data_IF_198308609256
#
_entry.id   IF_198308609256
#
_cell.length_a   1.000
_cell.length_b   1.000
_cell.length_c   1.000
_cell.angle_alpha   90.00
_cell.angle_beta   90.00
_cell.angle_gamma   90.00
#
_symmetry.space_group_name_H-M   'P 1'
#
loop_
_entity.id
_entity.type
_entity.pdbx_description
1 polymer ?
#
# COMPACT_ATOMS: atom_id res chain seq x y z
N UNK A 1 -58.44 -14.03 58.90
CA UNK A 1 -57.22 -14.21 59.58
C UNK A 1 -56.32 -13.38 59.75
N UNK A 2 -55.49 -12.43 60.37
CA UNK A 2 -54.54 -12.00 60.53
C UNK A 2 -53.46 -11.12 60.00
N UNK A 3 -52.93 -10.04 60.08
CA UNK A 3 -53.18 -9.28 60.95
C UNK A 3 -52.02 -8.69 60.95
N UNK A 4 -51.92 -6.98 61.39
CA UNK A 4 -51.00 -5.97 61.82
C UNK A 4 -49.37 -5.43 60.76
N UNK A 5 -49.50 -4.29 60.47
CA UNK A 5 -48.58 -3.30 61.20
C UNK A 5 -47.47 -2.81 60.83
N UNK A 6 -47.16 -2.19 60.34
CA UNK A 6 -46.80 -0.93 60.63
C UNK A 6 -45.38 -0.44 60.87
N UNK A 7 -44.89 0.72 59.82
CA UNK A 7 -43.96 0.89 60.30
C UNK A 7 -43.39 2.08 59.18
N UNK A 8 -43.92 3.59 59.52
CA UNK A 8 -43.64 4.98 58.85
C UNK A 8 -42.17 5.10 59.00
N UNK A 9 -41.18 5.17 58.14
CA UNK A 9 -39.92 5.96 58.40
C UNK A 9 -39.23 6.61 57.44
N UNK A 10 -39.55 8.32 57.45
CA UNK A 10 -38.74 8.81 56.74
C UNK A 10 -37.46 8.65 55.93
N UNK A 11 -38.10 8.79 54.66
CA UNK A 11 -36.50 9.01 53.77
C UNK A 11 -36.08 11.09 53.83
N UNK A 12 -34.81 10.60 54.52
CA UNK A 12 -33.88 11.87 53.97
C UNK A 12 -33.31 11.91 52.87
N UNK A 13 -33.02 12.89 52.11
CA UNK A 13 -32.54 12.50 50.68
C UNK A 13 -31.35 13.26 50.70
N UNK A 14 -30.25 12.08 50.33
CA UNK A 14 -29.00 11.83 50.31
C UNK A 14 -28.25 13.04 49.69
N UNK A 15 -27.22 13.98 49.40
CA UNK A 15 -27.38 15.45 48.90
C UNK A 15 -26.60 14.23 47.27
N UNK A 16 -26.85 15.19 46.61
CA UNK A 16 -26.14 15.28 44.94
C UNK A 16 -25.04 14.88 44.90
N UNK A 17 -24.03 14.44 44.44
CA UNK A 17 -22.63 14.49 43.85
C UNK A 17 -22.53 14.65 42.97
N UNK A 18 -22.77 15.66 42.34
CA UNK A 18 -22.39 15.90 40.70
C UNK A 18 -21.27 16.65 40.81
N UNK A 19 -20.19 16.33 39.81
CA UNK A 19 -19.35 16.56 38.96
C UNK A 19 -18.35 15.07 39.14
N UNK A 20 -17.75 14.35 38.76
CA UNK A 20 -16.72 13.53 38.05
C UNK A 20 -17.14 12.67 36.83
N UNK A 21 -17.60 12.97 36.10
CA UNK A 21 -17.73 12.38 34.61
C UNK A 21 -17.82 13.24 32.97
N UNK A 22 -17.03 14.41 33.36
CA UNK A 22 -16.78 15.56 32.00
C UNK A 22 -15.33 14.91 31.71
N UNK A 23 -14.36 14.70 31.81
CA UNK A 23 -12.59 14.67 31.91
C UNK A 23 -12.80 13.25 31.09
N UNK A 24 -13.77 12.33 30.72
CA UNK A 24 -13.40 11.21 29.86
C UNK A 24 -13.20 10.73 28.38
N UNK A 25 -14.20 12.04 28.14
CA UNK A 25 -14.76 11.93 26.72
C UNK A 25 -13.70 12.62 25.32
N UNK A 26 -12.63 13.26 25.89
CA UNK A 26 -11.50 13.96 24.99
C UNK A 26 -10.29 13.16 24.98
N UNK A 27 -10.07 11.99 25.87
CA UNK A 27 -8.65 11.47 25.04
C UNK A 27 -8.86 10.59 23.57
N UNK A 28 -10.14 10.23 23.40
CA UNK A 28 -9.59 9.74 22.02
C UNK A 28 -9.47 10.12 20.82
N UNK A 29 -9.94 11.72 20.63
CA UNK A 29 -9.82 12.47 19.77
C UNK A 29 -8.31 13.15 19.64
N UNK A 30 -7.47 12.98 20.43
CA UNK A 30 -6.07 13.67 20.43
C UNK A 30 -5.58 12.81 19.96
N UNK A 31 -5.23 11.25 20.35
CA UNK A 31 -4.81 10.10 19.30
C UNK A 31 -5.07 10.64 18.20
N UNK A 32 -5.98 10.16 17.98
CA UNK A 32 -6.20 10.22 16.64
C UNK A 32 -5.52 11.23 15.60
N UNK A 33 -6.02 12.45 16.00
CA UNK A 33 -5.05 13.94 15.47
C UNK A 33 -3.84 13.80 15.10
N UNK A 34 -2.85 12.93 15.90
CA UNK A 34 -1.75 12.91 15.87
C UNK A 34 -1.18 12.12 15.34
N UNK A 35 -2.27 10.92 14.83
CA UNK A 35 -1.83 9.27 14.30
C UNK A 35 -2.49 9.85 12.42
N UNK A 36 -2.86 10.88 11.99
CA UNK A 36 -3.51 11.27 10.97
C UNK A 36 -2.29 12.58 10.56
N UNK A 37 -1.77 13.58 11.42
CA UNK A 37 -0.78 13.96 11.60
C UNK A 37 0.61 13.52 10.72
N UNK A 38 0.95 12.45 11.61
CA UNK A 38 1.82 11.72 11.03
C UNK A 38 2.00 10.78 10.10
N UNK A 39 1.00 10.52 9.46
CA UNK A 39 0.43 10.04 8.16
C UNK A 39 0.23 11.16 7.38
N UNK A 40 0.22 11.88 7.77
CA UNK A 40 0.13 12.94 6.82
C UNK A 40 1.58 13.96 6.08
N UNK A 41 2.16 13.74 7.49
CA UNK A 41 3.50 14.25 7.50
C UNK A 41 4.51 13.27 6.71
N UNK A 42 4.54 11.98 6.96
CA UNK A 42 4.71 10.67 6.65
C UNK A 42 4.55 10.83 4.16
N UNK A 43 3.52 10.87 4.13
CA UNK A 43 2.59 11.34 2.85
C UNK A 43 3.15 12.21 2.08
N UNK A 44 3.61 13.85 2.85
CA UNK A 44 4.40 14.85 2.81
C UNK A 44 5.65 14.35 2.05
N UNK A 45 6.66 13.96 3.14
CA UNK A 45 8.17 13.01 3.02
C UNK A 45 8.34 12.60 2.15
N UNK A 46 7.24 11.53 1.32
CA UNK A 46 7.43 10.57 0.03
C UNK A 46 7.26 11.44 -1.39
N UNK A 47 6.87 12.66 -1.42
CA UNK A 47 6.58 13.36 -2.59
C UNK A 47 7.77 14.16 -3.00
N UNK A 48 8.36 14.75 -1.64
CA UNK A 48 9.80 15.22 -1.40
C UNK A 48 11.35 14.72 -2.42
N UNK A 49 10.63 13.14 -2.14
CA UNK A 49 12.04 12.15 -1.82
C UNK A 49 11.95 12.26 -4.36
N UNK A 50 13.06 12.08 -4.76
CA UNK A 50 13.28 11.55 -5.95
C UNK A 50 12.32 10.41 -6.58
N UNK A 51 12.06 10.95 -7.62
CA UNK A 51 10.82 9.59 -8.41
C UNK A 51 11.70 8.28 -8.08
N UNK A 52 12.36 7.49 -7.87
CA UNK A 52 13.15 6.37 -8.02
C UNK A 52 12.74 6.14 -6.26
N UNK A 53 13.16 6.74 -5.54
CA UNK A 53 12.92 6.58 -3.99
C UNK A 53 11.52 6.55 -3.64
N UNK A 54 10.75 6.95 -4.64
CA UNK A 54 8.76 7.12 -4.53
C UNK A 54 8.71 5.56 -4.99
N UNK A 55 9.22 5.24 -6.16
CA UNK A 55 9.00 4.09 -6.44
C UNK A 55 9.29 3.14 -5.39
N UNK A 56 10.31 3.05 -5.36
CA UNK A 56 11.13 1.87 -4.22
C UNK A 56 10.08 2.20 -2.48
N UNK A 57 9.78 3.36 -1.92
CA UNK A 57 9.01 2.94 -1.04
C UNK A 57 7.43 2.48 -1.38
N UNK A 58 7.05 3.05 -2.25
CA UNK A 58 5.57 2.65 -2.98
C UNK A 58 5.68 0.91 -3.10
N UNK A 59 6.88 0.34 -3.71
CA UNK A 59 6.75 -1.01 -3.83
C UNK A 59 6.87 -1.65 -2.34
N UNK A 60 7.85 -1.70 -1.79
CA UNK A 60 8.07 -1.76 0.02
C UNK A 60 6.36 -1.97 0.75
N UNK A 61 6.02 -0.76 0.67
CA UNK A 61 4.81 -0.88 1.10
C UNK A 61 3.52 -1.43 1.02
N UNK A 62 3.32 -1.66 -0.73
CA UNK A 62 2.30 -3.01 -1.00
C UNK A 62 3.15 -4.00 -1.17
N UNK A 63 4.34 -4.57 -1.63
CA UNK A 63 4.71 -6.04 -1.00
C UNK A 63 4.67 -6.78 0.03
N UNK A 64 5.41 -6.18 0.97
CA UNK A 64 5.83 -6.12 2.88
C UNK A 64 6.55 -7.07 2.64
N UNK A 65 6.98 -7.89 4.01
CA UNK A 65 8.52 -8.33 3.54
C UNK A 65 7.92 -10.50 3.56
N UNK A 66 8.46 -10.20 2.76
CA UNK A 66 8.33 -12.08 2.22
C UNK A 66 9.30 -13.03 3.19
N UNK A 67 8.39 -13.74 3.76
CA UNK A 67 9.22 -14.90 4.75
C UNK A 67 9.28 -16.46 3.61
N UNK A 68 9.78 -16.99 4.52
CA UNK A 68 10.11 -18.63 3.86
C UNK A 68 8.61 -19.12 3.57
N UNK A 69 7.32 -18.88 4.01
CA UNK A 69 5.97 -19.39 3.41
C UNK A 69 5.96 -18.71 2.37
N UNK A 70 6.53 -18.06 1.54
CA UNK A 70 6.37 -17.03 0.26
C UNK A 70 6.70 -17.91 -0.63
N UNK A 71 7.63 -18.91 -0.26
CA UNK A 71 8.70 -19.07 -1.31
C UNK A 71 7.96 -19.11 -2.65
N UNK A 72 8.51 -19.08 -4.08
CA UNK A 72 9.77 -18.70 -4.17
C UNK A 72 10.39 -16.80 -4.09
N UNK A 73 9.42 -16.31 -3.30
CA UNK A 73 9.39 -14.71 -3.10
C UNK A 73 10.62 -14.64 -1.81
N UNK A 74 11.16 -13.61 -2.12
CA UNK A 74 11.95 -12.93 -0.59
C UNK A 74 11.88 -11.71 -0.66
N UNK A 75 12.65 -10.80 0.99
CA UNK A 75 12.56 -9.63 1.04
C UNK A 75 11.77 -8.95 0.45
N UNK A 76 11.31 -8.10 -0.08
CA UNK A 76 10.55 -7.25 -1.15
C UNK A 76 9.41 -7.83 -1.87
N UNK A 77 9.83 -8.83 -2.42
CA UNK A 77 9.09 -9.75 -3.36
C UNK A 77 9.56 -9.93 -4.43
N UNK A 78 11.05 -10.32 -4.12
CA UNK A 78 12.25 -10.72 -5.27
C UNK A 78 11.73 -11.89 -5.59
N UNK A 79 11.59 -12.33 -6.18
CA UNK A 79 11.73 -13.71 -7.17
C UNK A 79 12.62 -14.75 -7.30
N UNK A 80 12.86 -15.74 -6.40
CA UNK A 80 14.55 -16.41 -6.51
C UNK A 80 14.82 -16.41 -8.25
N UNK A 81 15.95 -16.26 -8.63
CA UNK A 81 16.36 -17.34 -9.91
C UNK A 81 17.23 -18.54 -9.79
N UNK A 82 17.03 -18.93 -11.16
CA UNK A 82 18.07 -20.18 -10.11
C UNK A 82 19.74 -19.86 -10.36
N UNK A 83 19.85 -20.44 -9.45
CA UNK A 83 21.30 -20.68 -8.64
C UNK A 83 21.46 -19.13 -8.09
N UNK A 84 20.99 -18.19 -7.96
CA UNK A 84 20.59 -17.59 -6.59
C UNK A 84 20.89 -17.97 -5.30
N UNK A 85 21.16 -17.91 -4.43
CA UNK A 85 21.98 -17.92 -2.71
C UNK A 85 20.95 -17.65 -1.58
N UNK A 86 20.09 -16.59 -2.23
CA UNK A 86 19.24 -16.00 -1.34
C UNK A 86 18.18 -16.74 -0.61
N UNK A 87 18.16 -16.25 0.83
CA UNK A 87 16.94 -17.48 1.53
C UNK A 87 16.63 -16.35 2.44
N UNK A 88 14.94 -16.31 2.67
CA UNK A 88 14.28 -15.76 3.32
C UNK A 88 14.49 -15.85 4.47
N UNK A 89 15.17 -16.98 5.25
CA UNK A 89 15.76 -16.86 6.62
C UNK A 89 16.92 -15.92 6.85
N UNK A 90 17.71 -15.69 6.54
CA UNK A 90 18.56 -14.93 6.59
C UNK A 90 18.86 -13.58 5.99
N UNK A 91 18.03 -13.02 5.00
CA UNK A 91 17.85 -12.24 4.38
C UNK A 91 17.87 -10.63 4.90
N UNK A 92 18.53 -9.88 5.11
CA UNK A 92 18.23 -8.98 5.97
C UNK A 92 17.98 -7.47 5.32
N UNK A 93 17.29 -6.81 6.27
CA UNK A 93 16.72 -5.62 4.95
C UNK A 93 17.17 -4.76 4.30
N UNK A 94 18.53 -4.19 4.54
CA UNK A 94 19.78 -4.03 3.95
C UNK A 94 19.85 -4.52 2.36
N UNK A 95 19.69 -5.96 2.88
CA UNK A 95 20.24 -7.12 1.44
C UNK A 95 18.91 -6.63 0.14
N UNK A 96 18.17 -7.12 1.15
CA UNK A 96 16.53 -6.94 0.41
C UNK A 96 16.32 -5.76 -0.35
N UNK A 97 16.67 -4.57 0.22
CA UNK A 97 16.66 -3.50 -0.18
C UNK A 97 17.52 -3.03 -1.75
N UNK A 98 18.46 -3.91 -1.24
CA UNK A 98 19.33 -3.57 -2.58
C UNK A 98 19.10 -4.13 -4.24
N UNK A 99 18.16 -5.67 -3.74
CA UNK A 99 18.04 -6.77 -4.26
C UNK A 99 16.77 -5.48 -5.13
N UNK A 100 15.84 -5.05 -4.27
CA UNK A 100 14.61 -4.48 -4.75
C UNK A 100 14.69 -3.31 -5.84
N UNK A 101 16.21 -2.73 -5.18
CA UNK A 101 16.67 -1.61 -6.47
C UNK A 101 16.81 -1.49 -7.73
N UNK A 102 17.44 -2.76 -7.81
CA UNK A 102 18.50 -3.59 -8.77
C UNK A 102 17.20 -4.36 -9.66
N UNK A 103 15.98 -4.90 -8.91
CA UNK A 103 15.10 -5.32 -9.74
C UNK A 103 13.86 -4.51 -10.62
N UNK A 104 14.16 -2.99 -9.60
CA UNK A 104 13.19 -1.61 -10.13
C UNK A 104 13.81 -1.28 -11.56
N UNK A 105 15.86 -1.44 -11.84
CA UNK A 105 15.85 -1.00 -12.53
C UNK A 105 16.06 -1.88 -13.64
N UNK A 106 15.95 -2.95 -13.52
CA UNK A 106 15.72 -4.16 -14.21
C UNK A 106 14.75 -4.09 -14.85
N UNK A 107 13.75 -3.74 -14.68
CA UNK A 107 12.05 -3.44 -14.99
C UNK A 107 12.20 -1.94 -15.51
N UNK A 108 12.44 -0.90 -15.00
CA UNK A 108 12.55 -0.02 -15.84
C UNK A 108 13.44 0.16 -17.04
N UNK A 109 14.25 -0.36 -17.22
CA UNK A 109 15.59 -0.43 -18.21
C UNK A 109 14.35 -1.33 -19.69
N UNK A 110 13.46 -2.03 -19.77
CA UNK A 110 12.78 -2.72 -20.38
C UNK A 110 12.05 -1.92 -21.25
N UNK A 111 11.54 -0.95 -20.16
CA UNK A 111 10.33 0.58 -20.81
C UNK A 111 11.33 1.85 -21.25
N UNK A 112 12.43 1.49 -21.48
CA UNK A 112 13.39 2.61 -21.60
C UNK A 112 13.14 3.77 -22.78
N UNK A 113 12.37 2.62 -23.93
CA UNK A 113 12.09 3.59 -24.65
C UNK A 113 10.64 4.39 -24.94
N UNK A 114 10.28 4.06 -23.54
CA UNK A 114 8.85 5.51 -22.98
C UNK A 114 9.71 6.52 -22.15
N UNK A 115 10.66 7.02 -21.83
CA UNK A 115 11.01 8.23 -21.17
C UNK A 115 10.78 8.25 -20.12
N UNK A 116 10.20 9.41 -20.29
CA UNK A 116 9.76 9.47 -18.47
C UNK A 116 8.36 8.87 -17.90
N UNK A 117 7.63 7.61 -18.79
CA UNK A 117 6.83 6.86 -18.15
C UNK A 117 7.67 5.57 -17.68
N UNK A 118 8.94 4.96 -18.09
CA UNK A 118 10.08 4.51 -17.80
C UNK A 118 9.66 3.72 -16.46
N UNK A 119 9.84 4.74 -15.98
CA UNK A 119 9.57 3.67 -13.83
C UNK A 119 8.32 3.93 -13.47
N UNK A 120 7.13 4.21 -14.14
CA UNK A 120 5.90 3.86 -13.65
C UNK A 120 5.47 2.63 -14.35
N UNK A 121 5.91 2.29 -15.65
CA UNK A 121 6.08 1.19 -16.17
C UNK A 121 6.92 -0.15 -15.92
N UNK A 122 8.12 0.03 -15.40
CA UNK A 122 8.61 -0.73 -15.07
C UNK A 122 7.86 -1.05 -13.22
N UNK A 123 7.76 -0.25 -12.62
CA UNK A 123 7.04 -0.48 -11.32
C UNK A 123 5.56 -0.89 -11.39
N UNK A 124 5.16 -1.05 -12.50
CA UNK A 124 3.97 -1.73 -12.93
C UNK A 124 4.06 -3.33 -13.11
N UNK A 125 5.61 -3.51 -14.16
CA UNK A 125 6.12 -4.42 -14.59
C UNK A 125 6.63 -5.73 -13.49
N UNK A 126 6.54 -4.85 -12.01
CA UNK A 126 7.56 -5.64 -11.11
C UNK A 126 6.61 -6.33 -10.63
N UNK A 127 5.55 -5.72 -10.39
CA UNK A 127 4.20 -6.37 -9.89
C UNK A 127 3.50 -7.51 -10.54
N UNK A 128 3.25 -7.39 -11.92
CA UNK A 128 2.41 -7.69 -12.87
C UNK A 128 2.82 -8.70 -13.85
N UNK A 129 4.28 -8.40 -13.72
CA UNK A 129 5.23 -8.78 -15.26
C UNK A 129 5.14 -8.29 -16.28
N UNK A 130 6.21 -8.43 -16.78
CA UNK A 130 6.74 -7.39 -18.03
C UNK A 130 5.56 -8.14 -19.72
N UNK A 131 5.21 -9.08 -19.62
CA UNK A 131 4.70 -9.83 -20.23
C UNK A 131 3.36 -9.47 -20.24
N UNK A 132 2.36 -9.07 -19.53
CA UNK A 132 0.99 -8.60 -19.30
C UNK A 132 1.07 -6.70 -20.05
N UNK A 133 2.21 -6.64 -20.13
CA UNK A 133 2.48 -5.06 -20.27
C UNK A 133 2.61 -5.28 -21.90
N UNK A 134 4.00 -5.79 -22.41
CA UNK A 134 4.61 -5.75 -24.04
C UNK A 134 3.96 -6.74 -24.60
N UNK A 135 3.23 -7.57 -23.65
CA UNK A 135 2.77 -8.66 -25.00
C UNK A 135 3.55 -10.06 -24.53
N UNK A 136 3.23 -11.04 -25.93
CA UNK A 136 4.51 -12.08 -25.43
C UNK A 136 3.04 -13.60 -25.76
N UNK A 137 4.24 -14.56 -25.92
CA UNK A 137 3.33 -15.74 -25.99
C UNK A 137 1.75 -15.97 -25.46
N UNK A 138 1.53 -15.63 -24.04
CA UNK A 138 0.95 -15.52 -23.96
C UNK A 138 -0.47 -14.10 -23.31
N UNK A 139 -0.30 -13.34 -23.78
CA UNK A 139 -0.84 -11.96 -23.45
C UNK A 139 -0.56 -11.10 -24.31
N UNK A 140 -1.66 -10.51 -25.20
CA UNK A 140 -1.72 -9.62 -26.26
C UNK A 140 -0.82 -8.33 -25.45
N UNK A 141 0.06 -7.64 -26.46
CA UNK A 141 0.36 -6.06 -25.98
C UNK A 141 -1.03 -5.30 -25.55
N UNK A 142 -1.17 -4.64 -24.19
CA UNK A 142 -1.77 -4.21 -23.58
C UNK A 142 -2.48 -2.75 -23.88
N UNK A 143 -3.57 -2.47 -23.71
CA UNK A 143 -3.87 -1.21 -24.65
C UNK A 143 -3.18 0.15 -23.54
N UNK A 144 -2.26 -0.52 -22.48
CA UNK A 144 -1.53 0.90 -21.74
C UNK A 144 -0.25 1.24 -22.79
N UNK A 145 0.30 0.36 -23.35
CA UNK A 145 1.12 -0.06 -24.28
C UNK A 145 1.07 0.49 -25.46
N UNK A 146 -0.06 0.84 -25.78
CA UNK A 146 -0.25 0.52 -27.43
C UNK A 146 -0.76 2.20 -27.60
N UNK A 147 -1.14 2.81 -26.05
CA UNK A 147 -1.77 4.25 -26.27
C UNK A 147 -0.67 5.23 -26.19
N UNK A 148 0.32 4.46 -25.28
CA UNK A 148 1.87 5.18 -25.32
C UNK A 148 2.22 5.06 -26.68
N UNK A 149 2.61 4.20 -27.28
CA UNK A 149 2.93 3.52 -28.78
C UNK A 149 2.63 4.95 -29.94
N UNK A 150 1.32 4.45 -29.60
CA UNK A 150 0.10 6.38 -30.53
C UNK A 150 0.58 7.51 -29.72
N UNK A 151 1.69 7.95 -28.91
CA UNK A 151 2.14 9.09 -28.35
C UNK A 151 0.74 9.58 -27.33
N UNK A 152 -0.18 9.01 -26.79
CA UNK A 152 -0.99 9.26 -26.24
C UNK A 152 -0.81 9.03 -24.82
N UNK A 153 -0.62 10.35 -23.59
CA UNK A 153 -0.18 9.56 -22.54
C UNK A 153 -1.47 9.83 -21.71
N UNK A 154 -2.37 10.10 -21.64
CA UNK A 154 -3.78 10.35 -21.05
C UNK A 154 -3.54 8.78 -20.65
N UNK A 155 -2.92 7.79 -19.60
CA UNK A 155 -2.83 6.60 -19.53
C UNK A 155 -3.34 5.80 -18.41
N UNK A 156 -4.16 7.32 -17.25
CA UNK A 156 -4.77 6.85 -15.99
C UNK A 156 -5.54 5.85 -15.90
N UNK A 157 -6.92 5.23 -16.71
CA UNK A 157 -7.85 4.69 -16.99
C UNK A 157 -7.39 3.36 -17.31
N UNK A 158 -5.95 3.06 -18.45
CA UNK A 158 -5.31 1.94 -18.78
C UNK A 158 -4.53 1.35 -17.37
N UNK A 159 -3.69 2.64 -17.23
CA UNK A 159 -3.16 2.01 -15.78
C UNK A 159 -3.93 1.02 -14.30
N UNK A 160 -4.61 1.89 -13.64
CA UNK A 160 -5.67 1.46 -13.12
C UNK A 160 -6.39 0.19 -13.32
N UNK A 161 -6.57 -0.17 -14.68
CA UNK A 161 -6.88 -1.85 -14.72
C UNK A 161 -6.53 -2.80 -14.73
N UNK A 162 -5.15 -3.04 -14.29
CA UNK A 162 -4.36 -3.57 -13.93
C UNK A 162 -4.50 -4.05 -11.90
N UNK A 163 -5.57 -3.92 -11.59
CA UNK A 163 -6.33 -3.68 -10.47
C UNK A 163 -7.12 -5.54 -10.11
N UNK A 164 -7.15 -6.17 -11.36
CA UNK A 164 -7.78 -7.49 -10.73
C UNK A 164 -7.08 -9.22 -10.56
N UNK A 165 -7.36 -9.74 -9.79
CA UNK A 165 -6.90 -10.94 -9.05
C UNK A 165 -7.93 -12.31 -9.23
N UNK A 166 -7.53 -13.01 -10.48
CA UNK A 166 -8.79 -14.21 -10.67
C UNK A 166 -9.77 -13.48 -11.31
N UNK A 167 -9.84 -12.92 -12.20
CA UNK A 167 -10.58 -12.14 -13.16
C UNK A 167 -11.66 -11.30 -12.38
N UNK A 168 -11.48 -10.88 -11.21
CA UNK A 168 -12.05 -10.18 -9.96
C UNK A 168 -11.44 -8.83 -9.76
N UNK A 169 -12.06 -7.40 -9.68
CA UNK A 169 -11.60 -6.63 -9.49
C UNK A 169 -11.12 -6.73 -7.54
N UNK A 170 -9.96 -6.29 -7.64
CA UNK A 170 -9.46 -5.96 -5.84
C UNK A 170 -9.08 -5.44 -5.16
N UNK A 171 -9.80 -4.43 -4.77
CA UNK A 171 -9.46 -3.20 -4.01
C UNK A 171 -7.95 -2.93 -3.99
N UNK A 172 -7.34 -3.79 -2.84
CA UNK A 172 -5.77 -3.27 -2.50
C UNK A 172 -5.15 -3.00 -3.97
N UNK A 173 -5.44 -4.09 -4.96
CA UNK A 173 -4.79 -3.54 -6.33
C UNK A 173 -5.06 -2.35 -6.79
N UNK A 174 -6.23 -2.10 -6.95
CA UNK A 174 -6.99 -0.82 -7.06
C UNK A 174 -6.45 0.13 -6.33
N UNK A 175 -6.25 0.48 -4.99
CA UNK A 175 -5.32 1.38 -3.90
C UNK A 175 -3.51 1.46 -4.10
N UNK A 176 -3.39 0.44 -4.43
CA UNK A 176 -1.91 0.24 -4.92
C UNK A 176 -1.72 0.92 -6.53
N UNK A 177 -2.39 0.91 -7.51
CA UNK A 177 -2.47 1.68 -8.89
C UNK A 177 -2.75 3.07 -9.02
N UNK A 178 -3.52 3.19 -8.06
CA UNK A 178 -4.15 4.65 -7.91
C UNK A 178 -2.59 5.34 -6.76
N UNK A 179 -2.13 4.77 -6.20
CA UNK A 179 -1.04 5.59 -5.35
C UNK A 179 0.56 5.27 -6.02
N UNK A 180 0.29 4.46 -6.94
CA UNK A 180 1.80 4.29 -8.24
C UNK A 180 2.15 5.28 -9.07
N UNK A 181 0.75 5.86 -9.16
CA UNK A 181 -0.14 6.35 -10.43
C UNK A 181 0.19 7.98 -10.36
N UNK A 182 0.09 8.08 -9.20
CA UNK A 182 -0.30 9.47 -8.29
C UNK A 182 1.32 9.95 -7.98
N UNK A 183 1.79 8.91 -7.40
CA UNK A 183 3.69 9.13 -6.86
C UNK A 183 4.30 9.42 -7.77
N UNK A 184 4.21 8.78 -9.63
CA UNK A 184 5.38 8.35 -10.74
C UNK A 184 5.24 8.90 -11.74
N UNK A 185 3.93 9.24 -11.94
CA UNK A 185 3.16 9.96 -13.18
C UNK A 185 3.67 11.64 -13.14
N UNK A 186 4.90 11.84 -14.73
CA UNK A 186 4.99 12.84 -14.71
C UNK A 186 4.08 13.83 -16.05
N UNK A 187 3.32 14.51 -15.56
CA UNK A 187 2.51 15.18 -16.65
C UNK A 187 2.78 15.57 -18.17
#
# INVERSE_FOLDING_TARGET
MRGCTGGLYGYLPKPMRHNILLLLFLLPFVGNVSAQMKDREKAESIRDLPLFERAVRCTRHFEGWHSEKHHPYVGWGHRLQKGEAYSARTMTRRQADAILREDLRKFCAMFRRFGADSLLLGTLAFNVGPAKLLGGRRYPKSKLIRKLEAGNRDIYREYVSFCHYKGKRHAMLLKRRKTEFALLYIP
#
